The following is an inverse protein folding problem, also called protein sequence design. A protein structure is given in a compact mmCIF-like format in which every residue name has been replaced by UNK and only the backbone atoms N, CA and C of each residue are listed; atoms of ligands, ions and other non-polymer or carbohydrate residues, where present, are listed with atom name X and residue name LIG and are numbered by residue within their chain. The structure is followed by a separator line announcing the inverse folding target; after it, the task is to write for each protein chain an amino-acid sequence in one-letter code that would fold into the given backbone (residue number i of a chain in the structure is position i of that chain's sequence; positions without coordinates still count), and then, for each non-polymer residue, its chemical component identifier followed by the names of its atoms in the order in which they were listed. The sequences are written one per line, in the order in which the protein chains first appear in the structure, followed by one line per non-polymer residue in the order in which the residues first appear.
data_IF_806616890109
#
_entry.id   IF_806616890109
#
_cell.length_a   1.000
_cell.length_b   1.000
_cell.length_c   1.000
_cell.angle_alpha   90.00
_cell.angle_beta   90.00
_cell.angle_gamma   90.00
#
_symmetry.space_group_name_H-M   'P 1'
#
loop_
_entity.id
_entity.type
_entity.pdbx_description
1 polymer ?
#
# COMPACT_ATOMS: atom_id res chain seq x y z
N UNK A 1 -23.48 -57.77 -67.91
CA UNK A 1 -23.89 -58.76 -67.01
C UNK A 1 -23.16 -58.44 -65.22
N UNK A 2 -23.39 -57.90 -64.22
CA UNK A 2 -23.12 -57.72 -63.21
C UNK A 2 -22.88 -56.29 -62.88
N UNK A 3 -23.78 -55.73 -62.09
CA UNK A 3 -23.38 -54.54 -60.95
C UNK A 3 -22.74 -55.52 -59.60
N UNK A 4 -21.85 -54.09 -59.54
CA UNK A 4 -21.32 -53.82 -57.87
C UNK A 4 -21.38 -53.31 -57.13
N UNK A 5 -22.04 -52.92 -56.13
CA UNK A 5 -22.46 -51.47 -55.43
C UNK A 5 -21.12 -51.04 -55.00
N UNK A 6 -21.59 -49.68 -54.92
CA UNK A 6 -20.86 -48.89 -53.73
C UNK A 6 -21.64 -48.44 -52.52
N UNK A 7 -20.84 -48.97 -51.35
CA UNK A 7 -21.14 -48.63 -50.19
C UNK A 7 -20.04 -48.56 -48.75
N UNK A 8 -19.49 -47.43 -48.68
CA UNK A 8 -18.46 -47.13 -47.55
C UNK A 8 -17.90 -46.18 -47.21
N UNK A 9 -18.89 -44.81 -47.56
CA UNK A 9 -17.87 -43.46 -47.10
C UNK A 9 -18.46 -42.95 -46.16
N UNK A 10 -19.75 -43.04 -45.48
CA UNK A 10 -20.37 -42.02 -44.52
C UNK A 10 -20.46 -42.77 -43.58
N UNK A 11 -19.79 -43.29 -42.83
CA UNK A 11 -19.55 -43.45 -41.25
C UNK A 11 -18.40 -43.10 -40.65
N UNK A 12 -17.30 -42.49 -41.13
CA UNK A 12 -15.94 -41.97 -40.68
C UNK A 12 -16.69 -40.54 -40.13
N UNK A 13 -17.37 -39.58 -40.67
CA UNK A 13 -17.01 -38.36 -40.51
C UNK A 13 -18.20 -37.75 -39.57
N UNK A 14 -19.19 -39.01 -39.08
CA UNK A 14 -20.47 -38.02 -37.84
C UNK A 14 -19.39 -39.21 -36.29
N UNK A 15 -18.80 -39.04 -36.58
CA UNK A 15 -17.72 -39.70 -34.66
C UNK A 15 -16.20 -38.75 -34.67
N UNK A 16 -16.05 -38.00 -35.77
CA UNK A 16 -15.06 -36.98 -35.56
C UNK A 16 -15.79 -35.65 -34.91
N UNK A 17 -16.77 -35.25 -35.25
CA UNK A 17 -17.19 -34.00 -35.04
C UNK A 17 -17.53 -34.06 -33.37
N UNK A 18 -18.33 -34.77 -32.53
CA UNK A 18 -19.06 -34.56 -31.40
C UNK A 18 -16.86 -34.90 -30.13
N UNK A 19 -16.57 -35.56 -30.51
CA UNK A 19 -14.73 -35.69 -29.87
C UNK A 19 -14.21 -34.67 -30.25
N UNK A 20 -14.43 -33.73 -31.51
CA UNK A 20 -13.67 -31.96 -31.25
C UNK A 20 -14.44 -31.02 -30.76
N UNK A 21 -15.75 -30.98 -30.63
CA UNK A 21 -16.54 -30.23 -29.70
C UNK A 21 -16.59 -30.72 -28.45
N UNK A 22 -16.10 -32.16 -27.56
CA UNK A 22 -15.68 -32.51 -26.55
C UNK A 22 -14.25 -31.70 -26.40
N UNK A 23 -13.54 -31.95 -27.04
CA UNK A 23 -11.93 -31.46 -26.71
C UNK A 23 -12.13 -29.70 -26.59
N UNK A 24 -13.15 -29.15 -27.39
CA UNK A 24 -12.96 -27.80 -27.34
C UNK A 24 -13.87 -27.46 -25.90
N UNK A 25 -14.47 -27.96 -25.19
CA UNK A 25 -15.22 -28.00 -24.06
C UNK A 25 -13.93 -28.00 -22.92
N UNK A 26 -12.80 -28.59 -23.13
CA UNK A 26 -11.71 -29.10 -22.45
C UNK A 26 -10.75 -28.31 -21.97
N UNK A 27 -10.76 -26.97 -22.71
CA UNK A 27 -9.90 -26.01 -22.68
C UNK A 27 -9.91 -25.66 -21.11
N UNK A 28 -8.32 -25.43 -20.52
CA UNK A 28 -8.83 -24.70 -19.19
C UNK A 28 -9.11 -23.88 -19.01
N UNK A 29 -10.28 -23.43 -18.23
CA UNK A 29 -10.40 -22.27 -17.68
C UNK A 29 -9.39 -21.66 -16.86
N UNK A 30 -8.31 -21.09 -17.58
CA UNK A 30 -7.46 -20.18 -17.22
C UNK A 30 -8.18 -19.27 -16.63
N UNK A 31 -8.30 -19.64 -15.73
CA UNK A 31 -8.48 -18.33 -14.37
C UNK A 31 -7.92 -17.37 -14.49
N UNK A 32 -7.88 -16.47 -15.40
CA UNK A 32 -6.76 -15.04 -15.15
C UNK A 32 -6.58 -14.19 -13.67
N UNK A 33 -6.09 -14.57 -12.87
CA UNK A 33 -6.47 -13.86 -11.80
C UNK A 33 -6.73 -12.58 -12.23
N UNK A 34 -8.38 -12.13 -12.22
CA UNK A 34 -8.54 -10.93 -12.41
C UNK A 34 -7.62 -10.27 -11.82
N UNK A 35 -6.76 -8.85 -12.55
CA UNK A 35 -5.59 -8.09 -12.67
C UNK A 35 -6.33 -7.25 -11.80
N UNK A 36 -6.15 -7.03 -10.31
CA UNK A 36 -7.48 -5.84 -9.46
C UNK A 36 -6.92 -4.54 -10.28
N UNK A 37 -8.12 -4.19 -10.89
CA UNK A 37 -7.67 -2.82 -11.70
C UNK A 37 -8.55 -2.22 -10.63
N UNK A 38 -7.76 -0.80 -10.71
CA UNK A 38 -8.56 0.26 -10.53
C UNK A 38 -10.08 0.21 -10.98
N UNK A 39 -9.97 -0.27 -11.84
CA UNK A 39 -11.46 -0.11 -12.81
C UNK A 39 -12.53 -0.49 -12.27
N UNK A 40 -13.39 0.10 -11.97
CA UNK A 40 -14.75 -0.21 -10.98
C UNK A 40 -15.09 0.10 -9.55
N UNK A 41 -14.21 0.98 -8.88
CA UNK A 41 -14.28 1.39 -7.91
C UNK A 41 -14.81 2.67 -8.03
N UNK A 42 -15.87 3.12 -7.75
CA UNK A 42 -16.91 4.10 -8.50
C UNK A 42 -16.39 5.12 -8.26
N UNK A 43 -15.85 6.56 -9.36
CA UNK A 43 -15.92 7.35 -9.15
C UNK A 43 -16.53 8.28 -8.09
N UNK A 44 -16.14 9.00 -7.05
CA UNK A 44 -17.31 10.04 -6.32
C UNK A 44 -18.13 10.43 -6.80
N UNK A 45 -19.36 10.13 -5.82
CA UNK A 45 -20.39 10.99 -6.58
C UNK A 45 -20.67 12.25 -6.23
N UNK A 46 -21.09 12.89 -7.30
CA UNK A 46 -21.11 14.73 -6.26
C UNK A 46 -22.10 14.58 -5.31
N UNK A 47 -21.75 14.83 -4.05
CA UNK A 47 -23.09 15.16 -3.06
C UNK A 47 -24.18 16.14 -3.55
N UNK A 48 -25.01 16.22 -2.84
CA UNK A 48 -26.65 16.87 -3.26
C UNK A 48 -26.38 17.82 -2.23
N UNK A 49 -26.18 17.72 -1.11
CA UNK A 49 -25.84 19.06 -0.60
C UNK A 49 -24.87 19.25 -0.32
N UNK A 50 -24.48 20.87 -0.12
CA UNK A 50 -22.65 21.65 0.19
C UNK A 50 -23.17 21.95 1.51
N UNK A 51 -22.60 22.14 2.34
CA UNK A 51 -22.25 23.32 3.29
C UNK A 51 -20.82 23.69 4.07
N UNK A 52 -20.89 24.91 4.14
CA UNK A 52 -19.79 25.70 4.76
C UNK A 52 -18.80 25.42 6.26
N UNK A 53 -17.39 25.03 6.04
CA UNK A 53 -17.55 25.59 7.62
C UNK A 53 -17.63 26.41 8.12
N UNK A 54 -17.97 27.53 7.76
CA UNK A 54 -17.67 29.03 8.00
C UNK A 54 -19.18 28.92 8.79
N UNK A 55 -20.07 27.68 8.59
CA UNK A 55 -21.66 27.66 8.52
C UNK A 55 -21.98 27.41 9.93
N UNK A 56 -20.34 26.76 10.71
CA UNK A 56 -20.27 26.29 11.98
C UNK A 56 -19.46 27.06 13.23
N UNK A 57 -19.28 28.27 12.54
CA UNK A 57 -18.47 29.49 12.86
C UNK A 57 -16.83 28.88 13.05
N UNK A 58 -16.63 28.33 11.66
CA UNK A 58 -14.94 28.63 11.24
C UNK A 58 -14.32 29.61 10.91
N UNK A 59 -13.22 29.68 11.62
CA UNK A 59 -12.73 31.11 11.13
C UNK A 59 -10.79 30.81 10.30
N UNK A 60 -10.81 30.85 8.87
CA UNK A 60 -9.74 30.21 8.50
C UNK A 60 -8.66 31.07 8.64
N UNK A 61 -8.33 31.93 9.88
CA UNK A 61 -7.04 32.95 10.10
C UNK A 61 -5.85 32.22 10.36
N UNK A 62 -5.83 31.33 10.81
CA UNK A 62 -4.39 30.29 10.28
C UNK A 62 -4.39 30.34 12.27
N UNK A 63 -5.18 31.16 13.23
CA UNK A 63 -4.76 31.21 14.83
C UNK A 63 -6.16 30.47 15.70
N UNK A 64 -7.86 30.67 15.14
CA UNK A 64 -8.91 30.01 15.66
C UNK A 64 -8.31 28.82 15.36
N UNK A 65 -8.69 27.93 16.90
CA UNK A 65 -8.65 26.42 16.77
C UNK A 65 -10.32 26.45 16.23
N UNK A 66 -10.45 25.28 14.89
CA UNK A 66 -11.52 24.98 14.36
C UNK A 66 -12.30 24.01 14.77
N UNK A 67 -11.58 23.11 15.69
CA UNK A 67 -11.88 21.48 16.50
C UNK A 67 -13.18 21.44 16.27
N UNK A 68 -14.00 22.62 17.07
CA UNK A 68 -15.49 21.97 17.60
C UNK A 68 -16.16 22.52 16.26
N UNK A 69 -15.72 23.39 15.64
CA UNK A 69 -16.16 23.94 14.39
C UNK A 69 -16.85 22.30 13.20
N UNK A 70 -15.36 21.88 13.29
CA UNK A 70 -15.55 20.58 12.36
C UNK A 70 -16.08 19.59 12.74
N UNK A 71 -16.06 19.66 14.30
CA UNK A 71 -16.85 18.10 15.15
C UNK A 71 -18.70 18.92 14.70
N UNK A 72 -19.12 19.44 15.17
CA UNK A 72 -20.23 20.10 14.59
C UNK A 72 -20.97 19.58 13.79
N UNK A 73 -20.13 20.74 12.65
CA UNK A 73 -20.76 19.82 11.01
C UNK A 73 -20.64 18.85 10.85
N UNK A 74 -19.55 17.80 11.56
CA UNK A 74 -19.87 16.16 11.03
C UNK A 74 -20.94 15.34 11.75
N UNK A 75 -21.03 16.06 13.11
CA UNK A 75 -22.27 15.68 13.96
C UNK A 75 -23.57 16.22 12.72
N UNK A 76 -23.53 17.70 12.20
CA UNK A 76 -24.75 17.75 11.42
C UNK A 76 -25.36 16.70 10.44
N UNK A 77 -24.20 16.42 9.99
CA UNK A 77 -23.78 15.30 8.20
C UNK A 77 -23.95 14.09 9.11
N UNK A 78 -23.81 13.21 9.92
CA UNK A 78 -24.32 12.30 10.47
C UNK A 78 -25.58 11.99 11.28
N UNK A 79 -26.43 13.17 11.62
CA UNK A 79 -27.24 13.65 12.28
C UNK A 79 -28.55 13.54 11.42
N UNK A 80 -28.53 14.51 10.68
CA UNK A 80 -29.35 15.28 8.95
C UNK A 80 -29.21 14.79 7.80
N UNK A 81 -29.05 13.23 7.76
CA UNK A 81 -28.66 12.40 6.92
C UNK A 81 -29.28 12.97 5.71
N UNK A 82 -28.47 13.60 4.38
CA UNK A 82 -29.76 14.13 3.10
C UNK A 82 -28.86 12.73 2.25
N UNK A 83 -30.48 12.36 1.28
CA UNK A 83 -30.07 11.73 0.11
C UNK A 83 -28.92 12.09 -0.63
N UNK A 84 -27.80 11.18 -1.29
CA UNK A 84 -26.92 11.69 -1.78
C UNK A 84 -25.84 12.34 -1.14
N UNK A 85 -26.07 12.47 0.14
CA UNK A 85 -25.11 13.05 0.87
C UNK A 85 -24.74 14.39 1.00
N UNK A 86 -23.46 14.62 1.65
CA UNK A 86 -23.01 16.03 2.25
C UNK A 86 -21.93 16.30 1.59
N UNK A 87 -21.38 17.20 1.34
CA UNK A 87 -20.08 17.58 1.19
C UNK A 87 -19.63 18.72 1.90
N UNK A 88 -18.84 18.78 2.90
CA UNK A 88 -18.03 19.63 4.02
C UNK A 88 -16.88 20.50 3.28
N UNK A 89 -17.47 21.82 2.76
CA UNK A 89 -16.22 22.74 1.91
C UNK A 89 -15.39 23.43 3.21
N UNK A 90 -14.32 23.40 2.78
CA UNK A 90 -13.09 24.25 3.25
C UNK A 90 -13.16 25.30 2.54
N UNK A 91 -13.33 26.47 2.26
CA UNK A 91 -12.83 27.58 1.75
C UNK A 91 -11.37 27.84 2.26
N UNK A 92 -11.07 28.90 0.88
CA UNK A 92 -9.54 29.16 1.08
C UNK A 92 -9.32 29.60 2.36
N UNK A 93 -8.34 29.72 3.21
CA UNK A 93 -7.49 30.11 4.71
C UNK A 93 -6.96 28.85 4.87
N UNK A 94 -6.14 29.61 6.24
CA UNK A 94 -6.05 28.69 6.82
C UNK A 94 -6.77 28.08 8.26
N UNK A 95 -7.28 26.87 8.11
CA UNK A 95 -7.87 26.01 9.30
C UNK A 95 -7.03 25.74 10.32
N UNK A 96 -6.92 26.05 11.32
CA UNK A 96 -5.81 25.55 12.65
C UNK A 96 -7.48 24.53 13.50
N UNK A 97 -6.43 23.57 13.26
CA UNK A 97 -7.85 22.22 14.13
C UNK A 97 -6.86 21.21 14.93
N UNK A 98 -7.49 20.80 16.18
CA UNK A 98 -6.86 19.61 16.33
C UNK A 98 -7.50 18.41 16.02
N UNK A 99 -7.61 16.90 16.45
CA UNK A 99 -8.11 15.65 15.85
C UNK A 99 -9.83 15.99 15.54
N UNK A 100 -10.12 15.13 14.65
CA UNK A 100 -11.27 15.56 14.59
C UNK A 100 -11.74 13.87 13.31
N UNK A 101 -12.71 13.46 13.80
CA UNK A 101 -13.58 12.18 13.23
C UNK A 101 -14.40 12.94 11.77
N UNK A 102 -14.45 12.03 10.35
CA UNK A 102 -15.62 11.87 9.86
C UNK A 102 -16.93 11.44 9.47
N UNK A 103 -17.59 11.04 8.93
CA UNK A 103 -18.99 10.24 9.24
C UNK A 103 -19.18 9.39 7.40
N UNK A 104 -20.21 8.39 7.69
CA UNK A 104 -20.37 8.05 6.02
C UNK A 104 -21.38 8.81 5.53
N UNK A 105 -21.14 8.53 3.83
CA UNK A 105 -22.08 9.71 2.94
C UNK A 105 -21.53 10.59 2.65
N UNK A 106 -19.85 11.50 3.72
CA UNK A 106 -19.85 12.73 3.45
C UNK A 106 -18.58 12.77 2.14
N UNK A 107 -18.40 14.24 1.77
CA UNK A 107 -17.37 14.68 1.39
C UNK A 107 -16.38 15.98 1.71
N UNK A 108 -15.38 15.44 2.76
CA UNK A 108 -14.25 16.92 2.89
C UNK A 108 -13.58 17.15 1.47
N UNK A 109 -14.34 18.07 1.14
CA UNK A 109 -13.40 19.18 0.41
C UNK A 109 -12.68 20.18 0.37
N UNK A 110 -11.33 20.10 0.17
CA UNK A 110 -10.75 21.36 0.43
C UNK A 110 -10.41 22.38 -0.75
N UNK A 111 -10.67 23.28 -0.67
CA UNK A 111 -10.74 23.98 -1.78
C UNK A 111 -9.55 24.84 -2.36
N UNK A 112 -9.14 25.64 -3.68
CA UNK A 112 -7.95 26.31 -3.44
C UNK A 112 -7.30 26.98 -2.76
N UNK A 113 -6.13 27.04 -2.00
CA UNK A 113 -5.96 27.92 -1.17
C UNK A 113 -6.44 27.67 0.34
N UNK A 114 -7.27 26.76 0.79
CA UNK A 114 -7.64 26.29 1.92
C UNK A 114 -6.30 25.05 2.27
N UNK A 115 -5.96 25.19 3.57
CA UNK A 115 -5.17 24.87 4.57
C UNK A 115 -5.15 24.00 5.65
N UNK A 116 -5.88 22.97 5.60
CA UNK A 116 -6.44 22.62 6.73
C UNK A 116 -5.19 22.25 7.87
N UNK A 117 -4.19 22.79 8.83
CA UNK A 117 -3.31 22.77 9.67
C UNK A 117 -3.64 22.31 11.06
N UNK A 118 -2.77 21.20 11.46
CA UNK A 118 -3.25 20.66 12.83
C UNK A 118 -2.21 21.36 13.92
N UNK A 119 -3.12 20.81 15.00
CA UNK A 119 -2.76 22.25 15.95
C UNK A 119 -1.59 21.14 16.56
N UNK A 120 -0.37 21.70 17.16
CA UNK A 120 0.93 21.99 17.62
C UNK A 120 0.94 21.29 19.07
N UNK A 121 0.03 21.56 19.80
CA UNK A 121 -0.46 21.30 21.41
C UNK A 121 -0.97 19.99 21.63
N UNK A 122 -0.11 19.20 21.65
CA UNK A 122 -0.35 18.01 21.54
C UNK A 122 -1.53 17.05 23.14
N UNK A 123 -1.73 18.35 23.67
CA UNK A 123 -2.52 18.04 24.78
C UNK A 123 -4.16 18.03 24.22
N UNK A 124 -4.18 18.75 23.05
CA UNK A 124 -5.66 19.02 22.01
C UNK A 124 -6.31 17.28 21.19
N UNK A 125 -4.89 16.83 21.54
CA UNK A 125 -4.83 15.07 20.58
C UNK A 125 -5.35 14.44 21.43
N UNK A 126 -6.48 13.54 21.06
CA UNK A 126 -6.98 12.20 21.99
C UNK A 126 -6.64 10.78 22.31
N UNK A 127 -6.21 10.87 23.08
CA UNK A 127 -5.68 8.80 23.14
C UNK A 127 -7.07 7.97 22.93
N UNK A 128 -6.45 7.04 21.90
CA UNK A 128 -7.16 5.80 21.83
C UNK A 128 -6.19 4.38 21.95
N UNK A 129 -7.47 3.72 21.92
CA UNK A 129 -6.53 2.35 21.92
C UNK A 129 -5.69 2.03 20.82
N UNK A 130 -4.69 1.18 21.27
CA UNK A 130 -4.05 0.29 20.18
C UNK A 130 -4.73 -0.65 18.94
N UNK A 131 -4.30 -0.40 17.58
CA UNK A 131 -4.82 -1.26 17.12
C UNK A 131 -5.31 -2.65 17.14
N UNK A 132 -5.96 -3.49 17.38
CA UNK A 132 -5.83 -4.83 17.55
C UNK A 132 -4.77 -6.14 16.59
N UNK A 133 -4.51 -5.65 15.59
CA UNK A 133 -3.60 -6.42 15.29
C UNK A 133 -2.35 -6.12 15.27
N UNK A 134 -2.08 -4.91 16.43
CA UNK A 134 -0.98 -4.64 17.24
C UNK A 134 -0.79 -4.92 18.31
N UNK A 135 -1.45 -4.45 19.10
CA UNK A 135 -2.10 -5.63 20.14
C UNK A 135 -1.80 -4.11 21.03
N UNK A 136 -0.28 -3.53 21.49
CA UNK A 136 0.20 -2.07 21.89
C UNK A 136 0.69 -1.38 20.61
N UNK A 137 0.31 -0.31 21.31
CA UNK A 137 1.11 0.89 20.78
C UNK A 137 2.31 0.29 19.61
N UNK A 138 2.08 0.89 18.57
CA UNK A 138 3.48 0.53 17.25
C UNK A 138 4.94 1.40 18.10
N UNK A 139 4.93 2.60 18.32
CA UNK A 139 6.14 2.92 18.76
C UNK A 139 6.09 2.99 20.16
N UNK A 140 5.02 3.34 20.82
CA UNK A 140 5.14 2.67 22.53
C UNK A 140 4.14 2.04 23.02
N UNK A 141 4.51 1.66 24.08
CA UNK A 141 3.28 0.42 24.74
C UNK A 141 1.96 1.16 25.18
N UNK A 142 0.60 0.68 25.30
CA UNK A 142 -0.80 1.39 25.62
C UNK A 142 -0.70 2.13 24.53
N UNK A 143 -1.88 3.02 24.55
CA UNK A 143 -2.39 4.03 24.12
C UNK A 143 -1.45 4.91 22.51
N UNK A 144 -2.84 4.99 21.98
CA UNK A 144 -1.93 5.92 20.69
C UNK A 144 -2.57 7.23 20.48
N UNK A 145 -1.92 8.05 20.09
CA UNK A 145 -2.66 9.62 19.94
C UNK A 145 -3.60 9.22 18.64
N UNK A 146 -5.11 9.77 18.70
CA UNK A 146 -5.80 9.65 17.84
C UNK A 146 -5.79 10.39 16.69
N UNK A 147 -5.39 9.72 15.01
CA UNK A 147 -5.05 10.25 13.96
C UNK A 147 -6.06 11.90 13.82
N UNK A 148 -5.56 12.67 12.81
CA UNK A 148 -5.36 13.88 12.52
C UNK A 148 -6.74 14.27 11.87
N UNK A 149 -7.74 13.10 10.91
CA UNK A 149 -8.65 12.97 10.06
C UNK A 149 -8.58 11.51 10.28
N UNK A 150 -9.37 11.26 11.35
CA UNK A 150 -10.17 9.45 11.19
C UNK A 150 -11.73 9.44 10.69
N UNK A 151 -11.38 8.08 10.91
CA UNK A 151 -13.13 7.28 10.79
C UNK A 151 -13.03 5.93 11.21
N UNK A 152 -14.33 5.57 11.56
CA UNK A 152 -13.97 4.16 12.22
C UNK A 152 -15.51 3.43 11.71
N UNK A 153 -15.99 2.31 10.67
CA UNK A 153 -17.38 1.55 10.50
C UNK A 153 -17.88 2.75 9.27
N UNK A 154 -17.32 3.46 8.53
CA UNK A 154 -17.19 4.48 7.43
C UNK A 154 -18.00 3.43 6.18
N UNK A 155 -18.36 4.49 5.64
CA UNK A 155 -19.37 4.10 4.34
C UNK A 155 -19.36 5.39 3.52
N UNK A 156 -19.11 5.23 2.26
CA UNK A 156 -18.98 6.11 1.00
C UNK A 156 -18.40 7.15 2.06
N UNK A 157 -17.26 7.30 1.82
CA UNK A 157 -16.36 8.60 2.39
C UNK A 157 -15.21 9.08 1.15
N UNK A 158 -15.32 10.46 0.94
CA UNK A 158 -14.35 11.06 0.23
C UNK A 158 -13.70 12.50 0.85
N UNK A 159 -12.67 12.08 0.74
CA UNK A 159 -11.52 13.39 0.97
C UNK A 159 -10.67 13.59 -0.39
N UNK A 160 -11.28 15.32 -0.46
CA UNK A 160 -10.81 15.37 -1.99
C UNK A 160 -10.96 16.92 -2.00
N UNK A 161 -10.06 17.59 -3.40
CA UNK A 161 -10.33 19.26 -3.35
C UNK A 161 -9.72 19.92 -4.94
N UNK A 162 -8.98 20.77 -4.66
CA UNK A 162 -8.83 21.68 -5.50
C UNK A 162 -7.49 22.05 -5.17
N UNK A 163 -6.29 21.39 -5.14
CA UNK A 163 -5.31 20.71 -4.29
C UNK A 163 -4.90 21.81 -3.10
N UNK A 164 -6.23 21.69 -2.22
CA UNK A 164 -6.43 22.36 -0.77
C UNK A 164 -4.82 21.14 -0.30
N UNK A 165 -4.57 21.61 1.10
CA UNK A 165 -3.73 21.24 1.90
C UNK A 165 -3.80 20.65 3.26
N UNK A 166 -3.66 18.91 3.08
CA UNK A 166 -3.72 19.48 4.80
C UNK A 166 -2.39 18.61 5.31
N UNK A 167 -2.03 19.80 6.46
CA UNK A 167 -0.55 19.92 7.23
C UNK A 167 -0.61 19.73 8.23
N UNK A 168 0.17 18.52 8.67
CA UNK A 168 0.36 17.60 10.07
C UNK A 168 0.66 18.28 11.24
N UNK A 169 1.96 19.40 10.76
CA UNK A 169 2.54 19.73 11.32
C UNK A 169 3.61 18.91 12.42
N UNK A 170 3.94 17.84 11.52
CA UNK A 170 4.98 16.90 12.37
C UNK A 170 6.01 17.26 12.55
N UNK A 171 6.76 17.96 12.94
CA UNK A 171 7.74 18.82 13.34
C UNK A 171 8.25 18.32 14.57
N UNK A 172 7.23 19.17 15.62
CA UNK A 172 7.10 18.64 16.83
C UNK A 172 6.71 17.28 17.57
N UNK A 173 6.57 16.52 16.59
CA UNK A 173 6.11 14.53 17.18
C UNK A 173 7.61 14.19 16.89
N UNK A 174 8.33 15.03 15.64
CA UNK A 174 9.22 14.31 15.30
C UNK A 174 10.91 14.78 16.07
N UNK A 175 11.11 15.99 16.77
CA UNK A 175 11.26 16.32 17.87
C UNK A 175 11.34 15.34 19.39
N UNK A 176 10.38 14.86 19.50
CA UNK A 176 9.90 14.19 20.81
C UNK A 176 10.18 12.87 20.39
N UNK A 177 10.19 12.52 19.26
CA UNK A 177 10.38 11.15 18.72
C UNK A 177 12.33 11.08 18.84
N UNK A 178 12.48 12.24 18.01
CA UNK A 178 14.38 12.05 18.49
C UNK A 178 14.86 12.08 19.57
N UNK A 179 14.14 12.86 20.58
CA UNK A 179 14.45 13.15 22.00
C UNK A 179 14.05 12.11 23.06
N UNK A 180 13.38 11.33 22.10
CA UNK A 180 12.70 9.78 23.30
C UNK A 180 11.78 10.13 23.99
N UNK A 181 11.14 11.49 23.89
CA UNK A 181 9.99 11.68 25.05
C UNK A 181 8.70 11.85 24.87
N UNK A 182 8.71 11.14 24.04
CA UNK A 182 7.12 10.07 23.25
C UNK A 182 6.45 9.71 24.40
N UNK A 183 5.28 9.53 24.83
CA UNK A 183 4.64 8.76 25.76
C UNK A 183 3.85 7.60 24.92
N UNK A 184 3.14 7.80 23.89
CA UNK A 184 2.63 7.39 23.26
C UNK A 184 2.90 7.50 21.72
N UNK A 185 2.36 6.52 20.79
CA UNK A 185 2.59 6.48 19.67
C UNK A 185 1.75 7.84 19.19
N UNK A 186 2.89 7.91 17.99
CA UNK A 186 2.78 9.05 17.44
C UNK A 186 1.65 9.40 16.21
N UNK A 187 0.03 10.23 16.12
CA UNK A 187 -0.69 10.28 15.44
C UNK A 187 -0.38 9.99 13.69
N UNK A 188 -1.47 9.23 13.10
CA UNK A 188 -1.30 9.31 11.55
C UNK A 188 -1.86 11.08 11.33
N UNK A 189 -1.44 10.63 9.67
CA UNK A 189 -2.07 12.20 9.50
C UNK A 189 -3.41 11.87 8.66
N UNK A 190 -4.11 10.71 8.07
CA UNK A 190 -5.22 10.18 7.77
C UNK A 190 -5.62 8.86 8.31
N UNK A 191 -6.57 7.85 8.66
CA UNK A 191 -6.76 6.93 9.21
C UNK A 191 -8.66 6.68 8.95
N UNK A 192 -8.64 5.33 7.99
CA UNK A 192 -9.28 4.60 8.05
C UNK A 192 -9.69 3.56 8.79
N UNK A 193 -10.27 3.16 9.80
CA UNK A 193 -10.39 1.58 10.54
C UNK A 193 -11.96 1.28 10.07
N UNK A 194 -11.95 -0.19 9.49
CA UNK A 194 -13.27 -0.95 9.32
C UNK A 194 -14.25 -0.58 8.18
N UNK A 195 -13.86 0.40 7.11
CA UNK A 195 -14.39 1.45 6.38
C UNK A 195 -14.27 0.58 5.40
N UNK A 196 -15.78 0.94 4.45
CA UNK A 196 -15.02 1.09 3.18
C UNK A 196 -16.68 1.61 2.05
N UNK A 197 -15.16 1.97 0.90
CA UNK A 197 -15.74 2.97 -0.26
C UNK A 197 -15.06 4.09 0.35
N UNK A 198 -14.01 4.44 0.62
CA UNK A 198 -13.07 5.36 0.75
C UNK A 198 -12.38 6.18 -0.44
N UNK A 199 -12.49 7.10 -0.69
CA UNK A 199 -11.88 7.89 -1.76
C UNK A 199 -11.10 9.08 -1.57
N UNK A 200 -9.61 9.11 -1.62
CA UNK A 200 -9.01 9.87 -1.19
C UNK A 200 -8.32 10.54 -2.17
N UNK A 201 -8.20 11.87 -2.45
CA UNK A 201 -8.16 12.34 -4.44
C UNK A 201 -7.60 13.74 -4.41
N UNK A 202 -6.36 14.35 -5.23
CA UNK A 202 -7.05 15.83 -5.49
C UNK A 202 -6.30 16.79 -4.57
N UNK A 203 -5.33 16.61 -3.72
CA UNK A 203 -5.16 16.94 -2.60
C UNK A 203 -3.49 17.19 -2.58
N UNK A 204 -3.00 17.34 -1.38
CA UNK A 204 -1.81 18.08 -1.12
C UNK A 204 -1.39 17.60 0.81
N UNK A 205 -0.96 16.64 1.04
CA UNK A 205 -0.99 15.83 2.76
C UNK A 205 0.65 16.45 2.50
N UNK A 206 1.08 17.55 3.59
CA UNK A 206 2.43 17.62 4.48
C UNK A 206 2.82 17.55 5.72
N UNK A 207 3.95 17.12 5.79
CA UNK A 207 4.65 16.89 7.33
C UNK A 207 3.71 16.15 8.09
N UNK A 208 3.21 15.06 7.65
CA UNK A 208 2.73 13.74 8.57
C UNK A 208 3.28 13.78 10.04
N UNK A 209 2.64 13.71 11.21
CA UNK A 209 3.19 12.87 12.40
C UNK A 209 4.19 12.02 12.32
N UNK A 210 3.59 10.95 11.88
CA UNK A 210 4.06 9.89 11.19
C UNK A 210 3.28 9.05 10.22
N UNK A 211 2.60 7.41 9.56
CA UNK A 211 2.37 7.75 8.55
C UNK A 211 1.49 8.51 7.87
N UNK A 212 1.06 8.76 7.21
CA UNK A 212 0.45 9.84 5.77
C UNK A 212 -0.73 9.13 5.55
N UNK A 213 -1.44 8.25 4.78
CA UNK A 213 -2.98 7.66 5.19
C UNK A 213 -2.52 6.20 5.20
N UNK A 214 -3.11 6.08 5.99
CA UNK A 214 -3.00 4.04 6.88
C UNK A 214 -4.76 4.34 6.74
N UNK A 215 -5.32 3.23 5.37
CA UNK A 215 -6.19 2.22 5.34
C UNK A 215 -6.01 1.60 6.42
N UNK A 216 -7.01 0.94 7.72
CA UNK A 216 -6.27 -0.19 8.32
C UNK A 216 -7.71 -0.97 8.22
N UNK A 217 -7.98 -2.24 8.22
CA UNK A 217 -9.11 -3.10 8.16
C UNK A 217 -10.34 -2.73 7.15
N UNK A 218 -9.67 -1.65 5.77
CA UNK A 218 -10.46 -1.45 5.15
C UNK A 218 -11.32 -2.47 3.68
N UNK A 219 -11.66 -2.03 2.84
CA UNK A 219 -12.25 -2.84 1.39
C UNK A 219 -12.56 -1.33 1.03
N UNK A 220 -12.39 -1.59 -0.50
CA UNK A 220 -12.54 -0.51 -1.70
C UNK A 220 -12.16 0.84 -1.35
N UNK A 221 -10.80 0.68 -1.39
CA UNK A 221 -10.13 2.27 -1.30
C UNK A 221 -9.21 2.75 -2.13
N UNK A 222 -9.25 4.18 -2.08
CA UNK A 222 -8.95 4.75 -3.39
C UNK A 222 -8.06 5.27 -3.26
N UNK A 223 -6.32 5.75 -3.51
CA UNK A 223 -5.75 6.90 -3.46
C UNK A 223 -5.25 7.39 -4.76
N UNK A 224 -5.54 8.74 -5.19
CA UNK A 224 -5.26 8.71 -6.23
C UNK A 224 -5.14 10.50 -6.76
N UNK A 225 -4.45 11.10 -7.63
CA UNK A 225 -3.79 12.55 -8.29
C UNK A 225 -3.35 12.60 -6.67
N UNK A 226 -2.26 12.58 -5.77
CA UNK A 226 -1.88 13.32 -4.72
C UNK A 226 -0.60 13.32 -5.02
N UNK A 227 -0.25 14.42 -3.90
CA UNK A 227 0.98 14.91 -3.70
C UNK A 227 1.67 14.81 -1.96
N UNK A 228 2.18 13.70 -1.84
CA UNK A 228 2.48 13.56 -0.07
C UNK A 228 3.69 13.82 0.04
N UNK A 229 4.11 15.19 0.60
CA UNK A 229 5.32 15.45 0.98
C UNK A 229 5.86 15.67 2.79
N UNK A 230 6.99 15.26 3.09
CA UNK A 230 8.13 15.37 4.32
C UNK A 230 9.39 15.27 3.79
N UNK A 231 9.73 16.13 4.36
CA UNK A 231 11.42 15.90 4.89
C UNK A 231 12.12 14.48 4.56
N UNK A 232 12.93 14.49 3.92
CA UNK A 232 13.67 12.99 4.21
C UNK A 232 14.53 12.45 5.42
N UNK A 233 14.48 13.76 6.17
CA UNK A 233 14.88 13.09 7.53
C UNK A 233 13.89 13.21 8.57
N UNK A 234 12.33 13.49 7.82
CA UNK A 234 11.05 13.18 9.32
C UNK A 234 11.06 11.81 9.50
N UNK A 235 11.00 11.04 10.64
CA UNK A 235 10.90 9.35 10.89
C UNK A 235 9.39 8.87 10.68
N UNK A 236 9.59 8.18 9.54
CA UNK A 236 8.35 7.04 9.62
C UNK A 236 7.33 8.16 9.00
N UNK A 237 7.21 8.53 8.46
CA UNK A 237 6.42 9.45 7.33
C UNK A 237 6.19 9.03 6.12
N UNK A 238 5.59 7.68 6.34
CA UNK A 238 5.40 6.47 5.14
C UNK A 238 3.92 7.55 4.38
N UNK A 239 4.03 7.13 3.15
CA UNK A 239 3.08 7.57 2.26
C UNK A 239 1.92 7.25 2.42
N UNK A 240 2.00 6.18 1.78
CA UNK A 240 0.15 5.32 1.80
C UNK A 240 0.51 3.81 2.54
N UNK A 241 0.11 3.36 3.73
CA UNK A 241 0.07 2.43 4.17
C UNK A 241 -1.15 1.00 4.34
N UNK A 242 -1.46 1.10 3.21
CA UNK A 242 -2.50 -0.48 3.77
C UNK A 242 -2.47 -1.40 4.61
N UNK A 243 -3.20 -1.68 5.23
CA UNK A 243 -2.96 -2.35 6.60
C UNK A 243 -4.39 -3.53 6.87
N UNK A 244 -3.98 -4.74 6.42
CA UNK A 244 -5.16 -5.75 6.69
C UNK A 244 -6.19 -5.33 6.13
N UNK A 245 -6.07 -4.85 4.98
CA UNK A 245 -7.31 -3.99 4.66
C UNK A 245 -6.83 -4.42 2.92
N UNK A 246 -8.30 -4.88 1.92
CA UNK A 246 -8.63 -5.15 0.62
C UNK A 246 -9.06 -4.11 -0.13
N UNK A 247 -8.54 -4.82 -1.13
CA UNK A 247 -9.08 -4.07 -2.57
C UNK A 247 -8.92 -2.42 -2.82
N UNK A 248 -7.01 -2.43 -2.67
CA UNK A 248 -7.00 -0.93 -2.41
C UNK A 248 -6.24 -0.61 -3.70
N UNK A 249 -6.43 0.88 -4.08
CA UNK A 249 -5.77 1.48 -5.23
C UNK A 249 -5.19 2.22 -5.21
N UNK A 250 -3.67 2.60 -5.49
CA UNK A 250 -3.05 3.89 -4.86
C UNK A 250 -2.42 4.41 -6.72
N UNK A 251 -2.59 5.47 -7.09
CA UNK A 251 -2.59 5.46 -8.48
C UNK A 251 -1.59 7.02 -8.75
N UNK A 252 -1.50 7.64 -9.99
CA UNK A 252 -1.47 8.69 -10.83
C UNK A 252 -0.82 9.86 -9.41
N UNK A 253 0.26 8.98 -8.35
CA UNK A 253 0.56 10.19 -6.79
C UNK A 253 2.05 10.38 -7.39
N UNK A 254 2.37 11.49 -6.39
CA UNK A 254 3.69 11.75 -6.38
C UNK A 254 3.84 12.06 -4.57
N UNK A 255 5.28 11.16 -4.10
CA UNK A 255 5.41 11.03 -2.75
C UNK A 255 7.01 11.66 -2.46
N UNK A 256 6.76 11.98 -1.59
CA UNK A 256 8.76 12.27 -1.09
C UNK A 256 8.21 12.79 0.44
N UNK A 257 9.35 11.47 1.13
CA UNK A 257 8.66 11.27 2.14
C UNK A 257 10.45 11.21 3.37
N UNK A 258 9.90 11.16 4.07
CA UNK A 258 11.04 10.14 5.30
C UNK A 258 10.84 9.05 5.83
N UNK A 259 10.13 8.09 4.87
CA UNK A 259 10.16 6.79 5.21
C UNK A 259 9.24 6.04 3.81
N UNK A 260 9.17 4.69 3.65
CA UNK A 260 8.59 4.03 2.84
C UNK A 260 7.23 5.07 1.89
N UNK A 261 7.54 4.97 0.70
CA UNK A 261 6.77 5.48 -0.28
C UNK A 261 5.40 4.86 -0.32
N UNK A 262 4.62 3.84 -0.18
CA UNK A 262 4.19 3.04 0.17
C UNK A 262 4.32 1.72 0.57
N UNK A 263 4.06 1.51 1.87
CA UNK A 263 4.01 -0.02 2.64
C UNK A 263 2.95 -1.02 2.83
N UNK A 264 2.92 -1.95 2.47
CA UNK A 264 1.70 -2.89 2.54
C UNK A 264 1.91 -3.70 3.62
N UNK A 265 1.13 -3.75 5.16
CA UNK A 265 0.89 -4.02 6.20
C UNK A 265 0.11 -4.76 6.38
N UNK A 266 0.40 -5.80 7.26
CA UNK A 266 -1.13 -6.80 7.78
C UNK A 266 -1.13 -7.33 9.49
N UNK A 267 -0.71 -6.19 10.20
CA UNK A 267 -0.42 -6.40 11.63
C UNK A 267 0.92 -6.64 11.75
N UNK A 268 1.24 -7.27 13.52
CA UNK A 268 2.64 -7.03 14.45
C UNK A 268 2.57 -8.33 14.41
N UNK A 269 3.50 -9.05 14.45
CA UNK A 269 3.78 -10.48 15.04
C UNK A 269 2.44 -11.64 15.31
N UNK A 270 2.65 -11.68 16.84
CA UNK A 270 1.50 -12.48 17.23
C UNK A 270 0.11 -11.69 17.28
N UNK A 271 0.09 -10.71 17.81
CA UNK A 271 -1.14 -9.78 17.35
C UNK A 271 -2.14 -9.89 15.48
N UNK A 272 -1.09 -9.54 15.06
CA UNK A 272 -1.19 -9.86 13.47
C UNK A 272 -1.38 -10.99 13.16
N UNK A 273 -1.26 -12.12 13.33
CA UNK A 273 -0.81 -13.23 13.35
C UNK A 273 -2.93 -13.87 13.93
N UNK A 274 -2.76 -13.69 15.67
CA UNK A 274 -4.06 -13.68 16.20
C UNK A 274 -5.08 -12.97 15.53
N UNK A 275 -5.17 -11.58 14.61
CA UNK A 275 -6.03 -10.94 14.36
C UNK A 275 -6.45 -11.69 13.10
N UNK A 276 -5.55 -12.14 12.36
CA UNK A 276 -5.46 -12.94 10.77
C UNK A 276 -5.95 -12.57 9.63
N UNK A 277 -6.10 -11.04 9.72
CA UNK A 277 -6.40 -10.16 8.49
C UNK A 277 -5.50 -9.77 7.44
N UNK A 278 -5.69 -10.52 6.24
CA UNK A 278 -4.65 -9.97 5.73
C UNK A 278 -4.94 -8.45 4.92
N UNK A 279 -3.94 -8.32 3.86
CA UNK A 279 -3.88 -7.42 3.22
C UNK A 279 -3.67 -7.87 1.07
N UNK A 280 -4.51 -7.94 0.88
CA UNK A 280 -4.95 -8.21 -0.72
C UNK A 280 -5.75 -7.54 -1.58
N UNK A 281 -5.45 -8.31 -3.01
CA UNK A 281 -5.99 -7.29 -4.39
C UNK A 281 -5.43 -5.86 -3.97
N UNK A 282 -4.21 -5.52 -3.88
CA UNK A 282 -3.83 -3.98 -3.70
C UNK A 282 -2.93 -3.86 -5.27
N UNK A 283 -3.12 -2.64 -5.86
CA UNK A 283 -2.83 -2.41 -6.90
C UNK A 283 -1.75 -0.77 -6.83
N UNK A 284 -0.83 -0.74 -7.01
CA UNK A 284 -0.27 0.52 -7.42
C UNK A 284 0.64 0.80 -8.31
N UNK A 285 -0.08 2.06 -9.13
CA UNK A 285 0.57 2.58 -10.19
C UNK A 285 0.86 3.49 -10.48
N UNK A 286 1.49 4.18 -11.42
CA UNK A 286 1.91 5.32 -11.89
C UNK A 286 2.53 6.26 -10.46
N UNK A 287 2.79 5.78 -9.91
CA UNK A 287 3.73 6.76 -8.49
C UNK A 287 4.83 6.64 -8.68
N UNK A 288 5.51 7.87 -8.53
CA UNK A 288 6.20 8.66 -8.57
C UNK A 288 7.13 9.33 -7.25
N UNK A 289 8.05 9.39 -6.68
CA UNK A 289 8.60 9.40 -5.33
C UNK A 289 10.26 9.14 -5.40
N UNK A 290 10.30 10.27 -4.10
CA UNK A 290 11.60 9.89 -3.48
C UNK A 290 11.49 10.09 -1.96
N UNK A 291 12.53 8.74 -1.67
CA UNK A 291 12.42 8.59 0.10
C UNK A 291 13.94 7.67 0.40
N UNK A 292 14.31 8.40 1.83
CA UNK A 292 15.56 7.75 2.17
C UNK A 292 15.69 5.82 2.27
N UNK A 293 14.37 5.48 2.87
CA UNK A 293 13.89 4.01 2.60
C UNK A 293 13.26 3.54 1.61
N UNK A 294 12.42 2.81 1.19
CA UNK A 294 11.90 2.04 0.18
C UNK A 294 11.04 2.85 -0.93
N UNK A 295 11.08 2.74 -1.83
CA UNK A 295 10.12 3.26 -3.10
C UNK A 295 8.63 2.52 -2.92
N UNK A 296 8.69 1.20 -3.19
CA UNK A 296 7.65 0.30 -3.00
C UNK A 296 8.27 -0.76 -1.85
N UNK A 297 7.48 -0.90 -0.80
CA UNK A 297 7.36 -2.12 0.48
C UNK A 297 6.56 -2.87 0.80
N UNK A 298 6.76 -4.47 1.22
CA UNK A 298 5.60 -5.05 1.65
C UNK A 298 6.48 -5.32 3.24
N UNK A 299 5.69 -5.32 3.98
CA UNK A 299 6.31 -5.53 5.15
C UNK A 299 6.80 -3.89 6.14
N UNK A 300 7.73 -3.95 7.30
CA UNK A 300 7.80 -5.93 7.83
C UNK A 300 6.82 -5.92 8.55
N UNK A 301 5.21 -5.09 9.10
CA UNK A 301 4.08 -5.76 9.65
C UNK A 301 3.42 -6.48 8.70
N UNK A 302 3.68 -8.04 8.13
CA UNK A 302 2.84 -8.62 7.24
C UNK A 302 2.49 -9.88 7.66
N UNK A 303 1.92 -10.21 9.47
CA UNK A 303 2.05 -11.05 10.22
C UNK A 303 0.41 -11.54 9.94
N UNK A 304 -0.56 -11.04 9.40
CA UNK A 304 -1.92 -11.21 8.79
C UNK A 304 -1.54 -12.26 7.61
N UNK A 305 -1.05 -11.65 6.62
CA UNK A 305 -0.51 -12.00 5.29
C UNK A 305 -0.45 -11.16 4.42
N UNK A 306 0.10 -11.03 3.53
CA UNK A 306 -0.17 -10.52 2.13
C UNK A 306 -0.49 -10.80 0.79
N UNK A 307 -1.29 -10.94 0.02
CA UNK A 307 -0.92 -11.54 -1.20
C UNK A 307 -1.84 -10.73 -2.20
N UNK A 308 -1.48 -11.08 -3.66
CA UNK A 308 -2.50 -10.42 -4.82
C UNK A 308 -2.49 -9.05 -4.72
N UNK A 309 -0.53 -8.47 -4.88
CA UNK A 309 -0.18 -7.29 -5.12
C UNK A 309 0.51 -7.15 -6.49
N UNK A 310 -0.48 -6.06 -7.09
CA UNK A 310 0.45 -5.89 -8.46
C UNK A 310 1.01 -3.98 -8.18
N UNK A 311 2.06 -3.92 -8.94
CA UNK A 311 2.88 -2.37 -9.26
C UNK A 311 3.22 -2.38 -10.33
N UNK A 312 2.82 -1.49 -10.94
CA UNK A 312 2.95 -1.27 -12.44
C UNK A 312 3.24 -0.20 -12.37
N UNK A 313 4.24 0.63 -13.65
CA UNK A 313 4.49 1.76 -14.18
C UNK A 313 4.64 2.99 -13.31
N UNK A 314 5.72 2.47 -11.89
CA UNK A 314 6.34 3.26 -11.25
C UNK A 314 7.59 3.98 -11.36
N UNK A 315 7.60 5.10 -10.85
CA UNK A 315 9.30 5.84 -10.74
C UNK A 315 9.74 6.13 -9.69
N UNK A 316 10.38 5.36 -9.41
CA UNK A 316 11.65 5.83 -7.76
C UNK A 316 12.82 6.47 -8.10
N UNK A 317 13.30 7.27 -7.79
CA UNK A 317 14.38 7.98 -7.51
C UNK A 317 15.10 8.73 -6.18
N UNK A 318 16.47 8.98 -6.28
CA UNK A 318 17.13 9.22 -5.13
C UNK A 318 16.44 8.37 -3.60
N UNK A 319 16.27 6.95 -3.91
CA UNK A 319 15.47 6.28 -2.56
C UNK A 319 17.10 5.50 -2.03
N UNK A 320 16.60 4.78 -0.91
CA UNK A 320 17.24 3.94 0.09
C UNK A 320 17.12 2.82 -1.11
N UNK A 321 15.96 2.13 -1.19
CA UNK A 321 15.61 0.90 -1.90
C UNK A 321 14.87 1.10 -3.16
N UNK A 322 14.39 0.81 -4.40
CA UNK A 322 13.66 0.92 -4.97
C UNK A 322 12.61 -0.19 -4.68
N UNK A 323 12.74 -1.90 -4.74
CA UNK A 323 11.24 -2.60 -4.14
C UNK A 323 11.96 -3.41 -2.99
N UNK A 324 11.17 -3.50 -1.97
CA UNK A 324 11.51 -4.07 -0.51
C UNK A 324 10.02 -4.72 -0.06
N UNK A 325 10.82 -5.65 0.09
CA UNK A 325 9.76 -7.08 0.71
C UNK A 325 10.67 -7.40 2.17
N UNK A 326 9.88 -7.21 3.02
CA UNK A 326 10.65 -6.87 4.28
C UNK A 326 9.94 -8.32 5.62
N UNK A 327 10.55 -9.16 5.73
CA UNK A 327 9.79 -9.98 6.77
C UNK A 327 11.28 -10.60 7.86
N UNK A 328 10.85 -11.24 8.59
CA UNK A 328 11.65 -11.83 9.81
C UNK A 328 11.07 -13.01 10.44
N UNK A 329 11.79 -14.39 11.16
CA UNK A 329 11.15 -15.39 12.15
C UNK A 329 10.54 -14.56 13.50
N UNK A 330 9.00 -14.34 13.69
CA UNK A 330 8.32 -13.85 14.72
C UNK A 330 7.21 -13.28 14.01
N UNK A 331 7.45 -13.10 12.59
CA UNK A 331 6.30 -12.64 12.11
C UNK A 331 5.17 -13.51 11.51
N UNK A 332 5.45 -15.07 11.14
CA UNK A 332 4.17 -15.63 10.82
C UNK A 332 3.98 -15.22 9.09
N UNK A 333 2.10 -15.61 8.93
CA UNK A 333 1.72 -15.34 7.90
C UNK A 333 2.40 -15.27 6.74
N UNK A 334 2.14 -14.79 5.66
CA UNK A 334 2.63 -14.92 4.11
C UNK A 334 2.89 -13.87 3.36
N UNK A 335 3.40 -13.89 2.61
CA UNK A 335 4.06 -12.73 1.34
C UNK A 335 3.98 -13.76 0.00
N UNK A 336 2.14 -13.51 -0.42
CA UNK A 336 2.68 -14.25 -1.90
C UNK A 336 1.81 -13.60 -3.11
N UNK A 337 2.03 -14.07 -4.48
CA UNK A 337 1.45 -13.25 -5.59
C UNK A 337 1.40 -12.14 -5.94
N UNK A 338 2.68 -11.78 -5.49
CA UNK A 338 3.59 -10.20 -5.68
C UNK A 338 3.95 -10.04 -7.58
N UNK A 339 3.54 -9.30 -8.04
CA UNK A 339 3.90 -8.98 -9.52
C UNK A 339 4.19 -7.49 -9.40
N UNK A 340 5.73 -6.88 -9.83
CA UNK A 340 6.48 -5.77 -9.85
C UNK A 340 6.62 -6.16 -12.12
N UNK A 341 5.94 -4.64 -11.67
CA UNK A 341 6.06 -5.00 -13.50
C UNK A 341 6.45 -3.17 -14.39
N UNK A 342 6.99 -3.01 -14.91
CA UNK A 342 7.74 -1.99 -15.31
C UNK A 342 7.90 -0.58 -14.74
N UNK A 343 8.76 -0.90 -13.74
CA UNK A 343 9.45 -0.43 -12.65
C UNK A 343 10.61 0.80 -13.25
N UNK A 344 10.97 2.16 -12.99
CA UNK A 344 12.25 2.89 -13.58
C UNK A 344 12.73 3.09 -12.18
N UNK A 345 13.68 3.37 -11.97
CA UNK A 345 14.83 3.30 -10.90
C UNK A 345 15.98 4.56 -10.92
N UNK A 346 16.22 5.72 -10.04
CA UNK A 346 17.21 6.03 -10.48
C UNK A 346 17.68 6.79 -8.92
N UNK A 347 19.03 6.79 -9.25
CA UNK A 347 19.89 6.93 -7.48
C UNK A 347 19.47 6.35 -6.31
N UNK A 348 19.36 5.04 -6.87
CA UNK A 348 18.91 4.07 -5.61
C UNK A 348 19.88 4.13 -5.12
N UNK A 349 20.65 4.10 -3.63
CA UNK A 349 21.64 4.51 -2.70
C UNK A 349 21.82 3.00 -1.67
N UNK A 350 21.01 2.07 -1.93
CA UNK A 350 21.06 0.76 -1.24
C UNK A 350 21.25 -0.29 -2.06
N UNK A 351 20.29 -0.63 -2.46
CA UNK A 351 19.96 -2.00 -3.18
C UNK A 351 18.20 -1.25 -4.27
N UNK A 352 18.64 -2.05 -5.16
CA UNK A 352 16.85 -1.98 -5.96
C UNK A 352 16.19 -2.50 -5.77
N UNK A 353 16.58 -4.10 -5.75
CA UNK A 353 15.48 -5.28 -5.55
C UNK A 353 15.98 -5.84 -3.88
N UNK A 354 15.26 -5.33 -3.01
CA UNK A 354 15.27 -6.46 -1.52
C UNK A 354 14.80 -7.48 -1.26
N UNK A 355 14.53 -8.52 -1.06
CA UNK A 355 13.83 -9.37 -0.29
C UNK A 355 14.63 -9.87 1.29
N UNK A 356 13.92 -9.60 2.28
CA UNK A 356 15.13 -9.88 3.36
C UNK A 356 13.78 -10.44 4.51
N UNK A 357 14.15 -11.99 4.92
CA UNK A 357 13.72 -12.64 5.79
C UNK A 357 14.42 -12.33 7.20
N UNK A 358 15.09 -11.38 7.67
CA UNK A 358 15.52 -10.59 8.60
C UNK A 358 15.73 -9.11 8.73
N UNK A 359 14.46 -8.52 8.33
CA UNK A 359 13.91 -7.41 8.36
C UNK A 359 12.87 -6.69 9.12
N UNK A 360 12.94 -5.82 10.03
CA UNK A 360 11.80 -5.34 11.45
C UNK A 360 12.13 -5.88 12.69
N UNK A 361 11.50 -4.78 13.82
CA UNK A 361 11.59 -4.95 14.85
C UNK A 361 10.30 -6.10 15.26
N UNK A 362 10.65 -6.24 16.25
CA UNK A 362 9.84 -7.37 17.39
C UNK A 362 8.47 -5.86 18.23
N UNK A 363 7.11 -6.48 18.53
CA UNK A 363 6.54 -5.75 19.50
C UNK A 363 7.44 -5.45 20.97
N UNK A 364 7.77 -6.82 21.72
CA UNK A 364 8.48 -7.22 22.05
C UNK A 364 9.80 -8.60 22.11
N UNK A 365 10.13 -9.22 23.38
CA UNK A 365 11.23 -10.27 23.05
C UNK A 365 10.69 -11.17 23.47
N UNK A 366 8.92 -11.71 23.27
CA UNK A 366 8.19 -12.61 23.64
C UNK A 366 8.13 -13.46 21.88
N UNK A 367 8.12 -13.06 21.19
CA UNK A 367 7.34 -13.10 19.70
C UNK A 367 7.94 -15.05 19.80
N UNK A 368 6.75 -15.42 18.86
CA UNK A 368 7.24 -17.01 18.74
C UNK A 368 8.63 -17.38 17.87
N UNK A 369 9.02 -17.59 18.05
CA UNK A 369 10.21 -18.37 17.16
C UNK A 369 9.87 -19.65 15.85
N UNK A 370 8.98 -19.94 16.41
CA UNK A 370 8.18 -20.58 15.58
C UNK A 370 7.37 -20.48 14.55
N UNK A 371 6.97 -18.73 14.93
CA UNK A 371 6.03 -18.11 13.57
C UNK A 371 6.92 -17.90 12.30
N UNK A 372 7.31 -18.88 11.45
CA UNK A 372 8.17 -18.02 10.50
C UNK A 372 7.32 -18.02 9.39
N UNK A 373 7.48 -16.73 8.43
CA UNK A 373 7.32 -16.71 7.40
C UNK A 373 7.60 -17.35 6.13
N UNK A 374 5.91 -17.43 4.98
CA UNK A 374 6.70 -17.66 3.99
C UNK A 374 6.51 -16.58 2.67
N UNK A 375 7.50 -16.70 1.96
CA UNK A 375 7.51 -15.95 0.26
C UNK A 375 7.08 -16.63 -0.63
N UNK A 376 6.59 -16.56 -1.67
CA UNK A 376 6.42 -17.36 -2.44
C UNK A 376 5.69 -16.79 -3.65
N UNK A 377 5.82 -17.04 -4.92
CA UNK A 377 5.40 -16.30 -6.26
C UNK A 377 5.59 -14.81 -6.08
N UNK A 378 6.86 -14.50 -6.39
CA UNK A 378 7.02 -13.17 -6.39
C UNK A 378 7.74 -12.65 -8.26
N UNK A 379 7.40 -11.95 -8.26
CA UNK A 379 7.44 -11.77 -10.30
C UNK A 379 7.85 -10.29 -9.79
N UNK A 380 9.04 -10.15 -10.54
CA UNK A 380 9.47 -8.46 -10.47
C UNK A 380 10.30 -8.77 -12.44
N UNK A 381 9.48 -7.89 -13.10
CA UNK A 381 9.60 -8.00 -14.49
C UNK A 381 9.78 -6.53 -15.02
N UNK A 382 10.22 -6.58 -16.21
CA UNK A 382 10.62 -5.05 -16.83
C UNK A 382 10.88 -3.71 -15.64
N UNK A 383 12.08 -4.42 -15.31
CA UNK A 383 12.81 -3.33 -14.24
C UNK A 383 14.35 -2.43 -15.11
N UNK A 384 14.23 -1.30 -14.76
CA UNK A 384 15.44 -0.53 -15.51
C UNK A 384 16.11 0.66 -14.27
N UNK A 385 16.65 0.22 -14.23
CA UNK A 385 17.77 1.57 -13.37
C UNK A 385 18.74 2.11 -13.61
N UNK A 386 19.31 3.32 -13.16
CA UNK A 386 20.29 3.66 -13.27
C UNK A 386 20.77 4.63 -11.98
N UNK A 387 22.21 4.53 -11.66
CA UNK A 387 22.88 4.79 -10.00
C UNK A 387 22.73 3.67 -9.20
N UNK A 388 21.98 2.90 -9.04
CA UNK A 388 21.50 1.71 -8.56
C UNK A 388 22.91 1.24 -7.67
N UNK A 389 23.22 1.19 -6.37
CA UNK A 389 24.42 1.25 -5.76
C UNK A 389 24.76 -0.89 -5.74
N UNK A 390 23.56 -1.09 -5.60
CA UNK A 390 23.62 -2.69 -5.34
C UNK A 390 22.65 -3.31 -6.67
N UNK A 391 22.52 -4.12 -7.03
CA UNK A 391 21.33 -4.31 -7.93
C UNK A 391 20.44 -5.42 -7.51
N UNK A 392 20.91 -6.13 -5.82
CA UNK A 392 19.39 -6.48 -4.90
C UNK A 392 20.28 -7.41 -4.20
N UNK A 393 20.01 -7.69 -3.24
CA UNK A 393 19.86 -8.76 -2.26
C UNK A 393 18.51 -9.91 -1.46
N UNK A 394 18.44 -10.78 -2.38
CA UNK A 394 17.79 -12.02 -1.56
C UNK A 394 17.50 -12.96 -0.28
N UNK A 395 17.43 -12.73 0.67
CA UNK A 395 17.89 -12.75 1.61
C UNK A 395 16.58 -13.84 2.36
N UNK A 396 16.34 -15.17 1.86
CA UNK A 396 15.47 -15.83 2.75
C UNK A 396 16.05 -16.29 3.66
N UNK A 397 14.62 -17.07 5.04
CA UNK A 397 14.51 -17.76 6.26
C UNK A 397 15.33 -19.66 5.80
N UNK A 398 15.88 -19.73 6.52
CA UNK A 398 16.61 -21.32 6.34
C UNK A 398 15.58 -22.27 6.88
N UNK A 399 14.55 -22.00 7.24
CA UNK A 399 13.75 -22.79 8.07
C UNK A 399 12.39 -23.08 7.47
N UNK A 400 12.12 -21.33 6.08
CA UNK A 400 10.99 -21.38 5.32
C UNK A 400 12.07 -20.72 4.44
N UNK A 401 12.84 -21.34 3.27
CA UNK A 401 13.25 -20.58 1.99
C UNK A 401 12.31 -20.26 1.22
N UNK A 402 12.59 -18.70 0.58
CA UNK A 402 11.48 -17.95 -0.10
C UNK A 402 11.48 -18.79 -1.58
N UNK A 403 10.14 -19.04 -2.15
CA UNK A 403 9.86 -19.73 -2.74
C UNK A 403 9.59 -19.31 -4.51
N UNK A 404 9.26 -19.64 -5.60
CA UNK A 404 9.08 -18.99 -6.84
C UNK A 404 9.40 -17.44 -7.16
N UNK A 405 10.84 -17.25 -7.08
CA UNK A 405 11.14 -15.45 -7.23
C UNK A 405 11.55 -15.58 -8.55
N UNK A 406 10.96 -15.15 -9.00
CA UNK A 406 11.00 -14.48 -10.77
C UNK A 406 11.73 -13.24 -10.85
N UNK A 407 13.14 -13.27 -11.24
CA UNK A 407 13.32 -12.02 -12.08
C UNK A 407 13.50 -11.78 -13.61
N UNK A 408 12.90 -11.13 -14.18
CA UNK A 408 12.68 -11.30 -15.69
C UNK A 408 12.86 -9.88 -16.47
N UNK A 409 13.79 -9.44 -17.39
CA UNK A 409 14.32 -7.94 -17.94
C UNK A 409 14.50 -7.29 -16.78
N UNK A 410 15.35 -7.75 -16.18
CA UNK A 410 15.53 -6.52 -14.99
C UNK A 410 16.90 -6.24 -15.10
N UNK A 411 17.28 -5.04 -15.64
CA UNK A 411 18.12 -4.26 -15.91
C UNK A 411 18.81 -3.06 -14.95
N UNK A 412 19.47 -3.61 -14.46
CA UNK A 412 20.81 -2.02 -13.33
C UNK A 412 21.93 -1.90 -13.39
N UNK A 413 22.06 -0.58 -13.36
CA UNK A 413 23.67 -0.09 -13.96
C UNK A 413 23.94 1.18 -13.28
N UNK A 414 24.97 1.03 -13.08
CA UNK A 414 25.45 2.12 -11.63
C UNK A 414 26.52 1.79 -10.55
N UNK A 415 26.21 0.23 -10.47
CA UNK A 415 26.55 -0.23 -9.26
C UNK A 415 28.34 -0.14 -9.22
N UNK A 416 28.68 -0.27 -7.67
CA UNK A 416 30.25 -0.05 -7.29
C UNK A 416 30.74 -1.39 -7.48
N UNK A 417 31.75 -1.20 -8.61
CA UNK A 417 33.10 -2.14 -9.15
C UNK A 417 32.72 -3.67 -7.99
N UNK A 418 32.16 -4.62 -8.58
CA UNK A 418 32.26 -5.63 -7.96
C UNK A 418 30.58 -5.94 -7.30
N UNK A 419 30.12 -4.97 -7.15
CA UNK A 419 28.45 -5.34 -7.02
C UNK A 419 27.97 -6.46 -7.47
N UNK A 420 27.42 -7.69 -6.92
CA UNK A 420 26.91 -8.74 -7.40
C UNK A 420 25.25 -8.80 -6.21
N UNK A 421 24.75 -9.52 -7.18
CA UNK A 421 23.16 -10.03 -6.28
C UNK A 421 23.65 -10.54 -5.69
N UNK A 422 22.98 -10.63 -4.41
CA UNK A 422 23.10 -11.55 -3.13
C UNK A 422 21.88 -12.46 -3.06
N UNK A 423 22.60 -13.54 -2.26
CA UNK A 423 20.83 -14.37 -2.82
C UNK A 423 21.68 -15.91 -1.28
N UNK A 424 20.68 -15.92 -0.52
CA UNK A 424 21.03 -16.82 0.40
C UNK A 424 19.42 -17.29 0.79
N UNK A 425 18.88 -18.57 0.89
CA UNK A 425 17.81 -19.62 1.16
C UNK A 425 16.92 -18.94 0.30
N UNK A 426 16.85 -18.65 -1.27
CA UNK A 426 15.86 -18.58 -1.78
C UNK A 426 15.67 -19.61 -3.50
N UNK A 427 14.55 -19.71 -3.73
CA UNK A 427 14.36 -20.63 -4.78
C UNK A 427 13.59 -19.98 -6.07
N UNK A 428 14.44 -19.71 -7.32
CA UNK A 428 12.91 -19.26 -8.34
C UNK A 428 14.39 -19.73 -9.99
N UNK A 429 14.04 -18.16 -10.76
CA UNK A 429 14.28 -18.24 -12.13
C UNK A 429 14.64 -16.76 -12.20
N UNK A 430 15.82 -16.78 -12.81
CA UNK A 430 16.35 -15.04 -13.76
C UNK A 430 16.39 -15.32 -15.54
N UNK A 431 15.39 -14.48 -15.82
CA UNK A 431 15.91 -14.02 -17.01
C UNK A 431 16.15 -12.77 -17.62
N UNK A 432 16.78 -12.63 -18.35
CA UNK A 432 17.40 -11.16 -19.12
C UNK A 432 18.05 -10.08 -17.90
N UNK A 433 18.52 -10.61 -16.56
CA UNK A 433 18.78 -10.13 -15.77
C UNK A 433 20.05 -9.27 -15.88
N UNK A 434 20.56 -8.09 -15.56
CA UNK A 434 21.87 -7.51 -15.94
C UNK A 434 21.87 -6.59 -14.78
N UNK A 435 23.29 -6.82 -13.70
CA UNK A 435 23.92 -7.65 -13.81
C UNK A 435 23.65 -9.03 -13.62
N UNK A 436 24.62 -10.22 -14.52
CA UNK A 436 24.05 -11.58 -13.92
C UNK A 436 23.23 -12.08 -12.28
N UNK A 437 22.65 -12.64 -12.33
CA UNK A 437 22.20 -12.92 -10.81
C UNK A 437 22.40 -14.14 -10.35
N UNK A 438 22.48 -14.16 -8.66
CA UNK A 438 23.04 -15.40 -8.20
C UNK A 438 22.74 -16.55 -8.45
N UNK A 439 23.44 -17.26 -8.84
CA UNK A 439 23.17 -19.45 -9.04
C UNK A 439 22.00 -19.24 -8.33
N UNK A 440 21.20 -19.08 -7.54
CA UNK A 440 20.12 -19.62 -6.82
C UNK A 440 18.97 -19.38 -7.56
N UNK A 441 18.79 -18.78 -8.33
CA UNK A 441 18.00 -18.21 -9.41
C UNK A 441 18.28 -18.91 -10.87
N UNK A 442 19.51 -19.69 -10.46
CA UNK A 442 19.71 -20.57 -12.47
C UNK A 442 18.76 -21.96 -12.46
N UNK A 443 18.04 -22.59 -11.82
CA UNK A 443 17.27 -22.95 -11.46
C UNK A 443 16.04 -23.50 -12.68
N UNK A 444 14.90 -24.62 -12.85
CA UNK A 444 14.61 -25.04 -13.91
C UNK A 444 13.21 -24.86 -14.67
N UNK A 445 12.70 -23.64 -14.07
CA UNK A 445 11.87 -22.85 -14.72
C UNK A 445 12.32 -22.09 -15.76
N UNK A 446 13.52 -21.72 -16.35
CA UNK A 446 13.91 -21.14 -17.61
C UNK A 446 14.38 -22.10 -18.43
N UNK A 447 13.63 -23.00 -18.60
CA UNK A 447 13.52 -24.04 -19.43
C UNK A 447 12.19 -23.95 -20.79
N UNK A 448 11.40 -23.22 -19.94
CA UNK A 448 9.73 -23.06 -20.33
C UNK A 448 10.09 -21.55 -20.94
N UNK A 449 10.77 -20.62 -21.15
CA UNK A 449 10.80 -19.28 -21.60
C UNK A 449 10.01 -17.94 -21.03
N UNK A 450 9.37 -18.44 -19.96
CA UNK A 450 8.68 -17.70 -18.79
C UNK A 450 8.16 -18.11 -17.48
N UNK A 451 8.55 -17.13 -16.75
CA UNK A 451 8.07 -16.69 -15.08
C UNK A 451 6.66 -17.17 -15.17
N UNK A 452 6.26 -17.85 -15.81
CA UNK A 452 4.68 -17.90 -15.44
C UNK A 452 4.47 -19.09 -14.11
N UNK A 453 3.55 -18.97 -13.43
CA UNK A 453 3.39 -19.94 -12.51
C UNK A 453 1.73 -19.74 -12.44
#
# INVERSE_FOLDING_TARGET
MATSSFRGGLAMAVVLLPLLLLLALLAPLQCAAAAATCVGLAPAKRRREVISITEFGGVGDGRTVNTWAFRKAVYRIEHQRRRGGTELRVPAGTWLTGSFNLTSHMTLFLARGAVLKATTDTRRWPLVEPLPSYGRGREMPGARYASFISGNGLRDVVITGDKGVIDGQGEVWWNMWRRRTLQHTRPNLVEFMHSTGIHISNIVLKNSPFWNIHPVYCNNVVVTNMMILAPHDSPNTDGVDPDSSTNVCIEDSYISTGDDLVAIKSGWDEYGIAYGRPSSAITIRRVRGSSPFSGIAIGSEASGGVSDVLVEDCSIFNSGYGIHIKTNVGRGGYIKNVTVDNVRMSGVRVAGVRIAGDAGDHPDAHFSQLAVPTVDAVRITNVWGVGVQQPGSLEGIRSSPFTRICLSNVKLFGWRNGAAWRCRDVRGAALGVRPSPCAELATSFAAAGSCSF
#
